data_IF_355372750383
#
_entry.id   IF_355372750383
#
_cell.length_a   1.000
_cell.length_b   1.000
_cell.length_c   1.000
_cell.angle_alpha   90.00
_cell.angle_beta   90.00
_cell.angle_gamma   90.00
#
_symmetry.space_group_name_H-M   'P 1'
#
loop_
_entity.id
_entity.type
_entity.pdbx_description
1 polymer ?
#
# COMPACT_ATOMS: atom_id res chain seq x y z
N UNK A 1 20.00 11.76 -11.21
CA UNK A 1 20.73 11.68 -12.46
C UNK A 1 19.55 11.47 -13.60
N UNK A 2 19.37 11.95 -14.93
CA UNK A 2 18.00 12.09 -15.58
C UNK A 2 18.38 10.75 -15.94
N UNK A 3 16.74 10.36 -16.33
CA UNK A 3 16.33 8.81 -16.94
C UNK A 3 15.65 8.85 -17.93
N UNK A 4 15.69 8.78 -19.21
CA UNK A 4 14.65 9.25 -20.64
C UNK A 4 13.70 7.88 -20.99
N UNK A 5 12.64 7.82 -20.58
CA UNK A 5 11.85 6.52 -21.00
C UNK A 5 11.04 6.92 -22.19
N UNK A 6 10.52 6.13 -23.40
CA UNK A 6 10.03 6.13 -24.73
C UNK A 6 8.46 5.78 -23.87
N UNK A 7 7.29 6.58 -23.93
CA UNK A 7 6.22 6.73 -23.51
C UNK A 7 5.58 6.56 -24.91
N UNK A 8 4.62 5.47 -24.99
CA UNK A 8 3.61 5.46 -25.85
C UNK A 8 2.61 7.10 -25.96
N UNK A 9 1.60 7.02 -27.15
CA UNK A 9 1.31 8.58 -27.32
C UNK A 9 0.34 8.22 -26.75
N UNK A 10 -0.43 7.86 -26.23
CA UNK A 10 -2.00 7.75 -25.61
C UNK A 10 -1.01 7.77 -24.29
N UNK A 11 0.02 6.99 -23.53
CA UNK A 11 -0.14 7.75 -22.10
C UNK A 11 0.66 9.01 -22.01
N UNK A 12 1.70 9.70 -22.82
CA UNK A 12 1.57 11.02 -23.19
C UNK A 12 0.57 11.83 -23.30
N UNK A 13 -0.09 11.83 -24.06
CA UNK A 13 -1.34 12.26 -24.27
C UNK A 13 -2.29 12.62 -23.10
N UNK A 14 -2.51 11.38 -22.07
CA UNK A 14 -3.11 11.42 -20.50
C UNK A 14 -2.25 12.37 -19.86
N UNK A 15 -0.84 11.73 -20.21
CA UNK A 15 -0.16 12.66 -18.61
C UNK A 15 -0.25 14.46 -19.05
N UNK A 16 -0.17 14.88 -20.24
CA UNK A 16 -0.18 16.21 -20.61
C UNK A 16 -1.93 16.39 -20.07
N UNK A 17 -2.90 15.59 -20.63
CA UNK A 17 -3.92 15.89 -20.00
C UNK A 17 -4.25 16.64 -18.49
N UNK A 18 -3.45 15.45 -17.45
CA UNK A 18 -3.28 15.40 -16.00
C UNK A 18 -3.06 16.74 -15.74
N UNK A 19 -1.59 17.16 -16.53
CA UNK A 19 -0.77 18.10 -16.41
C UNK A 19 -1.38 19.06 -16.63
N UNK A 20 -2.03 19.67 -17.51
CA UNK A 20 -2.91 20.79 -18.07
C UNK A 20 -4.12 20.58 -16.90
N UNK A 21 -5.15 19.91 -16.64
CA UNK A 21 -6.07 20.25 -15.24
C UNK A 21 -5.66 20.33 -14.09
N UNK A 22 -4.62 20.14 -13.42
CA UNK A 22 -3.97 20.19 -12.08
C UNK A 22 -3.37 21.30 -12.49
N UNK A 23 -2.30 21.92 -12.77
CA UNK A 23 -1.16 23.09 -13.05
C UNK A 23 -0.17 22.23 -12.58
N UNK A 24 0.25 20.90 -12.58
CA UNK A 24 1.15 20.58 -12.33
C UNK A 24 1.85 20.12 -13.40
N UNK A 25 3.27 20.02 -13.39
CA UNK A 25 4.18 19.51 -14.46
C UNK A 25 4.14 18.37 -15.16
N UNK A 26 4.47 17.70 -16.38
CA UNK A 26 4.55 16.08 -16.66
C UNK A 26 5.78 15.87 -15.44
N UNK A 27 6.56 16.33 -15.42
CA UNK A 27 7.89 15.44 -15.26
C UNK A 27 7.52 15.22 -13.40
N UNK A 28 6.90 16.17 -12.56
CA UNK A 28 6.41 15.93 -11.43
C UNK A 28 5.61 14.89 -11.43
N UNK A 29 4.75 14.50 -12.00
CA UNK A 29 4.20 13.57 -12.23
C UNK A 29 4.96 12.06 -12.39
N UNK A 30 5.40 12.08 -13.38
CA UNK A 30 6.52 10.82 -13.67
C UNK A 30 7.27 10.83 -12.75
N UNK A 31 7.70 11.65 -11.67
CA UNK A 31 8.40 11.16 -10.77
C UNK A 31 7.54 10.62 -10.15
N UNK A 32 6.59 11.20 -9.58
CA UNK A 32 5.42 10.38 -8.08
C UNK A 32 5.18 9.44 -8.43
N UNK A 33 4.55 9.29 -9.81
CA UNK A 33 4.49 7.72 -10.39
C UNK A 33 5.37 6.92 -10.56
N UNK A 34 6.85 7.12 -10.71
CA UNK A 34 7.83 5.84 -10.51
C UNK A 34 8.46 6.03 -8.86
N UNK A 35 7.99 7.14 -8.07
CA UNK A 35 8.28 6.18 -6.53
C UNK A 35 6.98 5.46 -6.40
N UNK A 36 5.91 6.09 -6.60
CA UNK A 36 4.39 4.98 -5.85
C UNK A 36 4.78 3.40 -6.94
N UNK A 37 5.14 3.39 -8.23
CA UNK A 37 5.05 2.76 -8.70
C UNK A 37 6.31 1.40 -8.22
N UNK A 38 7.42 1.88 -7.82
CA UNK A 38 8.31 1.23 -6.93
C UNK A 38 8.01 0.38 -6.20
N UNK A 39 6.84 1.55 -5.17
CA UNK A 39 6.53 0.77 -3.96
C UNK A 39 5.53 -0.23 -3.92
N UNK A 40 5.14 -0.28 -5.00
CA UNK A 40 3.83 -0.94 -5.49
C UNK A 40 4.38 -2.30 -5.88
N UNK A 41 5.48 -2.01 -6.79
CA UNK A 41 6.37 -3.45 -7.20
C UNK A 41 7.27 -4.01 -6.18
N UNK A 42 7.64 -3.73 -5.35
CA UNK A 42 8.32 -4.19 -4.19
C UNK A 42 7.60 -4.68 -3.54
N UNK A 43 6.34 -4.36 -2.54
CA UNK A 43 5.31 -5.03 -2.47
C UNK A 43 4.50 -6.33 -2.81
N UNK A 44 4.54 -5.94 -3.80
CA UNK A 44 3.89 -7.27 -5.00
C UNK A 44 5.27 -8.11 -4.72
N UNK A 45 6.61 -7.88 -5.01
CA UNK A 45 7.50 -9.33 -5.05
C UNK A 45 7.52 -9.55 -3.83
N UNK A 46 7.22 -8.91 -2.52
CA UNK A 46 7.41 -9.53 -1.18
C UNK A 46 6.45 -10.62 -0.85
N UNK A 47 5.38 -10.24 -1.58
CA UNK A 47 3.98 -10.74 -1.21
C UNK A 47 4.16 -12.14 -1.66
N UNK A 48 4.57 -12.09 -3.12
CA UNK A 48 4.63 -12.94 -3.97
C UNK A 48 5.61 -14.33 -3.61
N UNK A 49 7.07 -13.87 -3.09
CA UNK A 49 7.87 -14.56 -2.39
C UNK A 49 7.31 -15.38 -1.48
N UNK A 50 6.60 -14.60 -0.09
CA UNK A 50 5.73 -15.45 1.03
C UNK A 50 4.99 -16.11 0.46
N UNK A 51 3.84 -16.18 -0.88
CA UNK A 51 3.15 -17.10 -1.08
C UNK A 51 4.05 -17.95 -2.12
N UNK A 52 5.21 -17.78 -2.72
CA UNK A 52 5.52 -19.64 -2.92
C UNK A 52 5.97 -19.78 -2.04
N UNK A 53 6.67 -19.56 -0.44
CA UNK A 53 7.06 -20.27 0.37
C UNK A 53 5.87 -20.98 1.30
N UNK A 54 4.95 -20.01 1.20
CA UNK A 54 3.55 -21.13 1.86
C UNK A 54 2.90 -22.30 1.08
N UNK A 55 3.46 -21.87 -0.16
CA UNK A 55 2.96 -23.05 -1.35
C UNK A 55 3.74 -24.13 -1.08
N UNK A 56 5.12 -24.04 -0.60
CA UNK A 56 6.41 -24.78 -0.65
C UNK A 56 5.85 -25.69 1.00
N UNK A 57 5.25 -24.95 1.58
CA UNK A 57 5.26 -25.40 2.94
C UNK A 57 6.53 -24.89 4.03
N UNK A 58 7.05 -23.84 3.45
CA UNK A 58 7.95 -22.99 4.58
C UNK A 58 8.02 -22.11 5.53
N UNK A 59 6.31 -21.28 5.10
CA UNK A 59 5.82 -20.62 6.27
C UNK A 59 4.70 -21.40 7.18
N UNK A 60 5.24 -20.47 8.28
CA UNK A 60 3.75 -21.01 9.15
C UNK A 60 2.66 -19.86 8.75
N UNK A 61 1.80 -20.93 9.13
CA UNK A 61 0.31 -20.30 8.54
C UNK A 61 -0.43 -20.82 9.72
N UNK A 62 -1.82 -19.73 9.74
CA UNK A 62 -2.93 -19.58 10.85
C UNK A 62 -3.71 -20.13 10.00
N UNK A 63 -4.55 -20.62 10.67
CA UNK A 63 -6.71 -20.51 9.83
C UNK A 63 -6.95 -19.57 10.30
N UNK A 64 -7.91 -18.84 9.72
CA UNK A 64 -8.65 -17.97 9.38
C UNK A 64 -9.59 -17.77 10.58
N UNK A 65 -9.86 -18.71 11.49
CA UNK A 65 -10.77 -18.55 12.44
C UNK A 65 -9.83 -17.94 13.74
N UNK A 66 -8.46 -18.71 14.05
CA UNK A 66 -7.46 -18.45 14.35
C UNK A 66 -6.86 -16.82 14.27
N UNK A 67 -6.66 -16.59 13.15
CA UNK A 67 -6.37 -15.23 12.56
C UNK A 67 -7.33 -14.25 13.54
N UNK A 68 -8.24 -14.11 13.19
CA UNK A 68 -9.67 -13.17 13.65
C UNK A 68 -9.63 -13.10 15.00
N UNK A 69 -9.42 -14.23 15.62
CA UNK A 69 -9.63 -14.16 17.21
C UNK A 69 -8.49 -13.24 18.20
N UNK A 70 -7.44 -13.52 17.38
CA UNK A 70 -6.33 -12.86 17.91
C UNK A 70 -6.14 -11.43 17.54
N UNK A 71 -7.62 -10.98 16.24
CA UNK A 71 -7.84 -9.59 16.16
C UNK A 71 -8.36 -8.99 16.95
N UNK A 72 -9.59 -9.98 17.41
CA UNK A 72 -10.58 -9.00 18.36
C UNK A 72 -10.02 -9.21 19.84
N UNK A 73 -8.88 -10.53 20.34
CA UNK A 73 -8.39 -10.06 21.72
C UNK A 73 -7.71 -8.93 21.34
N UNK A 74 -6.85 -8.61 20.26
CA UNK A 74 -6.41 -7.08 20.87
C UNK A 74 -7.18 -6.03 20.35
N UNK A 75 -8.27 -5.67 19.84
CA UNK A 75 -9.07 -4.77 19.89
C UNK A 75 -9.98 -4.36 21.00
N UNK A 76 -10.27 -5.43 21.67
CA UNK A 76 -11.29 -5.10 23.29
C UNK A 76 -10.61 -4.35 24.31
N UNK A 77 -10.86 -3.18 23.97
CA UNK A 77 -10.85 -2.09 24.89
C UNK A 77 -12.30 -2.36 25.31
N UNK A 78 -12.30 -2.64 26.54
CA UNK A 78 -13.17 -2.65 27.03
C UNK A 78 -14.22 -1.19 27.77
N UNK A 79 -15.69 -1.61 26.67
CA UNK A 79 -16.44 -0.71 26.79
C UNK A 79 -17.36 -0.50 28.44
N UNK A 80 -16.65 0.49 28.96
CA UNK A 80 -16.32 0.72 30.17
C UNK A 80 -15.58 0.72 31.12
N UNK A 81 -14.30 1.26 30.37
CA UNK A 81 -13.10 1.69 31.69
C UNK A 81 -12.86 3.29 31.52
N UNK A 82 -13.84 3.46 33.03
CA UNK A 82 -14.00 4.56 33.92
C UNK A 82 -13.01 5.29 33.79
N UNK A 83 -12.06 5.05 32.60
CA UNK A 83 -10.89 5.91 33.22
C UNK A 83 -11.33 7.74 32.14
N UNK A 84 -11.65 8.04 33.13
CA UNK A 84 -11.94 9.72 32.82
C UNK A 84 -13.63 10.16 33.50
N UNK A 85 -13.96 10.27 34.98
CA UNK A 85 -14.42 11.15 35.68
C UNK A 85 -13.88 12.30 35.62
N UNK A 86 -14.04 13.50 34.78
CA UNK A 86 -13.86 14.57 35.96
C UNK A 86 -14.16 14.54 37.32
N UNK A 87 -13.32 14.42 38.16
CA UNK A 87 -13.76 14.71 39.95
C UNK A 87 -13.81 16.17 39.21
N UNK A 88 -15.36 16.76 40.43
CA UNK A 88 -15.40 18.41 40.55
C UNK A 88 -14.42 19.16 40.91
#
# INVERSE_FOLDING_TARGET
MPTSVRLSPEIEQRLKDLARKTGRSRAQYLRDFVALGLEDLEDYYLAAEVLRRIRLGEESVVSAAVFWYGLDSMTYTEPGSLAGRPEE
#
